data_IF_451037637150
#
_entry.id   IF_451037637150
#
_cell.length_a   1.000
_cell.length_b   1.000
_cell.length_c   1.000
_cell.angle_alpha   90.00
_cell.angle_beta   90.00
_cell.angle_gamma   90.00
#
_symmetry.space_group_name_H-M   'P 1'
#
loop_
_entity.id
_entity.type
_entity.pdbx_description
1 polymer ?
#
# COMPACT_ATOMS: atom_id res chain seq x y z
N UNK A 1 -5.83 -17.26 -54.71
CA UNK A 1 -7.05 -16.58 -54.65
C UNK A 1 -6.96 -17.22 -53.26
N UNK A 2 -6.01 -16.44 -52.04
CA UNK A 2 -6.78 -15.92 -50.72
C UNK A 2 -7.61 -17.32 -50.25
N UNK A 3 -7.34 -17.50 -48.75
CA UNK A 3 -7.19 -16.62 -47.80
C UNK A 3 -6.72 -17.40 -46.54
N UNK A 4 -5.92 -16.59 -45.89
CA UNK A 4 -4.92 -16.91 -44.81
C UNK A 4 -5.73 -16.54 -43.49
N UNK A 5 -5.99 -17.27 -42.21
CA UNK A 5 -6.57 -17.28 -41.55
C UNK A 5 -5.11 -17.85 -40.42
N UNK A 6 -4.93 -16.83 -39.71
CA UNK A 6 -4.22 -16.61 -38.62
C UNK A 6 -5.46 -16.79 -37.04
N UNK A 7 -5.57 -17.64 -36.27
CA UNK A 7 -5.54 -17.80 -34.94
C UNK A 7 -4.65 -17.79 -33.99
N UNK A 8 -5.02 -15.99 -33.77
CA UNK A 8 -3.97 -15.25 -32.33
C UNK A 8 -4.62 -16.30 -31.35
N UNK A 9 -3.10 -16.94 -30.70
CA UNK A 9 -3.66 -17.53 -29.43
C UNK A 9 -3.80 -16.60 -28.36
N UNK A 10 -4.85 -16.86 -28.07
CA UNK A 10 -5.20 -15.81 -26.50
C UNK A 10 -4.55 -16.13 -25.40
N UNK A 11 -3.16 -15.57 -25.28
CA UNK A 11 -2.43 -16.47 -23.89
C UNK A 11 -3.04 -15.68 -22.82
N UNK A 12 -4.01 -16.58 -21.71
CA UNK A 12 -4.48 -16.52 -20.73
C UNK A 12 -3.44 -16.18 -19.78
N UNK A 13 -3.40 -14.98 -18.74
CA UNK A 13 -2.34 -14.30 -18.12
C UNK A 13 -2.82 -15.57 -16.92
N UNK A 14 -1.91 -16.16 -17.00
CA UNK A 14 -1.53 -16.72 -15.87
C UNK A 14 -0.73 -16.15 -15.03
N UNK A 15 -1.01 -15.35 -14.40
CA UNK A 15 -0.27 -14.58 -12.62
C UNK A 15 0.40 -15.46 -11.91
N UNK A 16 2.07 -15.21 -12.75
CA UNK A 16 2.70 -16.20 -11.89
C UNK A 16 2.44 -15.13 -10.55
N UNK A 17 2.36 -16.39 -9.55
CA UNK A 17 2.81 -15.47 -8.43
C UNK A 17 4.33 -16.24 -8.14
N UNK A 18 5.02 -14.83 -8.01
CA UNK A 18 6.26 -14.86 -7.96
C UNK A 18 6.94 -15.00 -6.12
N UNK A 19 7.55 -15.71 -5.53
CA UNK A 19 7.70 -15.25 -4.00
C UNK A 19 8.64 -14.13 -4.36
N UNK A 20 9.24 -13.48 -5.04
CA UNK A 20 9.94 -12.01 -4.86
C UNK A 20 10.20 -11.49 -6.83
N UNK A 21 10.65 -10.43 -7.07
CA UNK A 21 10.98 -10.04 -8.21
C UNK A 21 12.47 -10.22 -8.35
N UNK A 22 13.24 -11.19 -9.42
CA UNK A 22 14.78 -11.09 -8.96
C UNK A 22 15.27 -10.79 -10.30
N UNK A 23 14.34 -9.86 -11.47
CA UNK A 23 15.05 -9.03 -12.56
C UNK A 23 14.21 -8.56 -12.72
N UNK A 24 14.67 -7.42 -13.85
CA UNK A 24 14.06 -6.05 -14.44
C UNK A 24 13.30 -6.76 -15.64
N UNK A 25 11.93 -6.15 -16.02
CA UNK A 25 11.75 -6.71 -17.35
C UNK A 25 12.66 -6.14 -18.54
N UNK A 26 13.37 -4.85 -18.22
CA UNK A 26 13.59 -4.19 -19.68
C UNK A 26 14.86 -3.57 -18.55
N UNK A 27 15.81 -3.23 -19.23
CA UNK A 27 17.01 -2.21 -18.70
C UNK A 27 17.49 -1.78 -20.06
N UNK A 28 17.24 -0.16 -19.89
CA UNK A 28 17.92 1.18 -20.91
C UNK A 28 18.62 2.29 -20.41
N UNK A 29 19.71 2.33 -20.53
CA UNK A 29 20.77 3.58 -19.62
C UNK A 29 20.42 3.40 -18.18
N UNK A 30 20.85 2.39 -17.89
CA UNK A 30 20.98 2.34 -16.20
C UNK A 30 19.68 2.03 -15.32
N UNK A 31 18.48 2.10 -16.66
CA UNK A 31 16.93 2.20 -15.69
C UNK A 31 16.65 0.53 -15.60
N UNK A 32 16.33 0.32 -14.59
CA UNK A 32 15.53 -1.28 -14.33
C UNK A 32 14.12 -0.51 -14.55
N UNK A 33 13.31 -1.42 -15.79
CA UNK A 33 12.27 -1.07 -15.68
C UNK A 33 11.56 -2.46 -15.48
N UNK A 34 10.09 -2.11 -14.32
CA UNK A 34 9.08 -3.28 -13.78
C UNK A 34 8.17 -3.24 -14.85
N UNK A 35 7.47 -3.49 -15.60
CA UNK A 35 6.26 -3.76 -16.81
C UNK A 35 5.67 -4.83 -16.47
N UNK A 36 4.33 -4.76 -16.90
CA UNK A 36 3.15 -5.10 -16.73
C UNK A 36 2.48 -5.54 -15.23
N UNK A 37 1.79 -6.85 -14.93
CA UNK A 37 0.92 -7.14 -13.96
C UNK A 37 1.94 -8.14 -13.09
N UNK A 38 2.18 -7.93 -11.91
CA UNK A 38 3.27 -8.49 -10.92
C UNK A 38 2.02 -8.83 -9.48
N UNK A 39 2.27 -9.68 -9.10
CA UNK A 39 1.78 -9.92 -8.02
C UNK A 39 2.62 -11.18 -7.48
N UNK A 40 2.95 -10.50 -6.19
CA UNK A 40 3.79 -11.38 -4.86
C UNK A 40 3.04 -11.59 -3.22
N UNK A 41 3.33 -13.04 -3.20
CA UNK A 41 3.00 -13.74 -1.97
C UNK A 41 3.04 -13.38 -0.80
N UNK A 42 4.63 -12.30 -0.51
CA UNK A 42 5.30 -11.81 0.51
C UNK A 42 5.79 -10.96 0.31
N UNK A 43 7.01 -10.65 1.52
CA UNK A 43 7.95 -9.31 1.54
C UNK A 43 8.85 -9.29 0.22
N UNK A 44 8.70 -8.09 -0.67
CA UNK A 44 9.65 -7.96 -1.58
C UNK A 44 10.40 -7.13 -1.50
N UNK A 45 11.37 -6.84 -1.58
CA UNK A 45 12.96 -6.11 -1.54
C UNK A 45 13.38 -5.93 -3.10
N UNK A 46 13.02 -4.58 -3.68
CA UNK A 46 13.46 -4.38 -4.66
C UNK A 46 15.34 -3.18 -4.69
N UNK A 47 16.26 -4.48 -4.99
CA UNK A 47 17.30 -3.43 -5.10
C UNK A 47 18.17 -3.75 -5.83
N UNK A 48 19.34 -2.93 -6.30
CA UNK A 48 20.04 -4.07 -7.94
C UNK A 48 20.74 -5.62 -7.06
N UNK A 49 21.24 -5.31 -5.49
CA UNK A 49 21.79 -6.75 -5.50
C UNK A 49 20.76 -8.04 -5.83
N UNK A 50 19.46 -7.99 -5.92
CA UNK A 50 18.60 -8.74 -6.26
C UNK A 50 18.18 -8.88 -7.42
N UNK A 51 17.90 -7.67 -8.09
CA UNK A 51 17.57 -7.33 -9.43
C UNK A 51 18.50 -7.74 -10.48
N UNK A 52 18.44 -8.35 -11.49
CA UNK A 52 19.19 -8.67 -12.53
C UNK A 52 18.74 -7.66 -13.65
N UNK A 53 19.96 -7.44 -14.16
CA UNK A 53 20.12 -6.07 -14.71
C UNK A 53 19.81 -4.69 -14.32
N UNK A 54 19.57 -4.73 -12.98
CA UNK A 54 19.75 -3.10 -12.03
C UNK A 54 21.33 -3.01 -11.35
N UNK A 55 21.50 -1.81 -11.85
CA UNK A 55 22.25 -0.84 -11.08
C UNK A 55 22.30 -0.37 -10.15
N UNK A 56 23.25 -0.76 -9.01
CA UNK A 56 23.72 0.23 -7.49
C UNK A 56 23.99 1.49 -7.75
N UNK A 57 23.26 2.38 -7.29
CA UNK A 57 23.07 4.22 -7.58
C UNK A 57 22.30 4.49 -9.03
N UNK A 58 21.80 2.98 -9.45
CA UNK A 58 21.24 3.36 -11.05
C UNK A 58 19.92 3.81 -10.88
N UNK A 59 18.69 3.57 -11.52
CA UNK A 59 17.04 4.03 -11.96
C UNK A 59 16.52 2.69 -11.49
N UNK A 60 15.45 2.76 -10.85
CA UNK A 60 14.25 1.63 -10.85
C UNK A 60 13.10 2.46 -11.35
N UNK A 61 12.19 2.14 -12.35
CA UNK A 61 11.01 2.77 -12.88
C UNK A 61 10.11 1.61 -12.78
N UNK A 62 9.16 1.44 -12.26
CA UNK A 62 7.46 0.89 -12.13
C UNK A 62 7.04 1.80 -13.44
N UNK A 63 7.17 1.07 -14.56
CA UNK A 63 6.66 1.81 -15.67
C UNK A 63 4.85 1.88 -15.59
N UNK A 64 4.74 2.93 -16.27
CA UNK A 64 2.99 3.05 -17.06
C UNK A 64 2.02 2.25 -16.98
N UNK A 65 1.12 2.40 -16.33
CA UNK A 65 0.34 0.61 -16.23
C UNK A 65 0.56 -0.58 -15.73
N UNK A 66 2.05 -0.96 -15.45
CA UNK A 66 2.61 -1.89 -14.54
C UNK A 66 1.48 -1.72 -13.30
N UNK A 67 1.74 -3.04 -12.86
CA UNK A 67 0.89 -3.02 -11.57
C UNK A 67 2.38 -3.74 -10.34
N UNK A 68 2.50 -3.34 -9.17
CA UNK A 68 3.50 -3.96 -8.82
C UNK A 68 2.13 -4.46 -7.48
N UNK A 69 1.96 -5.19 -7.02
CA UNK A 69 1.00 -5.84 -6.37
C UNK A 69 1.19 -6.74 -5.13
N UNK A 70 1.60 -6.85 -3.46
CA UNK A 70 1.27 -7.50 -2.46
C UNK A 70 0.47 -7.61 -2.20
N UNK A 71 -0.32 -8.85 -1.88
CA UNK A 71 -1.71 -9.15 -1.93
C UNK A 71 -1.58 -10.23 -0.07
N UNK A 72 -0.44 -10.21 0.14
CA UNK A 72 -0.86 -10.82 1.95
C UNK A 72 -0.98 -9.82 2.90
N UNK A 73 -1.71 -9.99 3.66
CA UNK A 73 -1.68 -9.07 4.96
C UNK A 73 -0.35 -8.39 5.51
N UNK A 74 -0.27 -7.14 5.87
CA UNK A 74 0.87 -6.37 6.20
C UNK A 74 1.98 -6.62 5.31
N UNK A 75 1.68 -6.91 4.17
CA UNK A 75 2.94 -7.38 3.25
C UNK A 75 4.23 -5.99 3.21
N UNK A 76 5.43 -6.06 3.01
CA UNK A 76 6.44 -4.83 2.87
C UNK A 76 6.46 -4.90 1.38
N UNK A 77 7.04 -4.04 0.88
CA UNK A 77 7.83 -3.93 -0.13
C UNK A 77 8.66 -2.49 -0.04
N UNK A 78 9.97 -3.12 -0.12
CA UNK A 78 11.08 -2.04 0.29
C UNK A 78 11.87 -1.85 -0.87
N UNK A 79 11.96 -0.24 -1.56
CA UNK A 79 12.85 -0.35 -2.39
C UNK A 79 14.11 0.32 -1.80
N UNK A 80 15.29 0.16 -2.35
CA UNK A 80 16.18 0.16 -1.65
C UNK A 80 17.38 0.69 -2.97
N UNK A 81 18.66 1.39 -2.25
CA UNK A 81 19.89 1.42 -3.10
C UNK A 81 20.02 1.64 -4.45
N UNK A 82 19.10 2.38 -4.57
CA UNK A 82 18.88 2.72 -6.36
C UNK A 82 18.88 4.82 -5.87
N UNK A 83 19.89 5.85 -6.88
CA UNK A 83 19.38 6.65 -6.83
C UNK A 83 18.25 7.20 -6.98
N UNK A 84 17.84 6.95 -8.51
CA UNK A 84 16.68 7.68 -8.55
C UNK A 84 15.82 6.41 -8.85
N UNK A 85 13.92 6.66 -8.18
CA UNK A 85 12.87 5.58 -8.08
C UNK A 85 11.91 6.49 -8.45
N UNK A 86 11.53 5.77 -10.13
CA UNK A 86 10.14 6.47 -10.46
C UNK A 86 8.91 5.19 -10.47
N UNK A 87 7.62 5.78 -10.00
CA UNK A 87 6.72 5.57 -9.84
C UNK A 87 5.49 5.38 -10.67
N UNK A 88 5.39 5.17 -11.91
CA UNK A 88 4.79 5.29 -12.99
C UNK A 88 3.53 5.06 -13.39
N UNK A 89 3.57 3.70 -12.85
CA UNK A 89 3.05 2.83 -12.40
C UNK A 89 2.19 2.34 -10.87
N UNK A 90 1.83 1.35 -10.89
CA UNK A 90 0.57 1.27 -9.34
C UNK A 90 1.98 0.16 -8.51
N UNK A 91 1.99 0.97 -7.67
CA UNK A 91 2.45 0.05 -6.23
C UNK A 91 1.45 0.04 -5.09
N UNK A 92 0.57 -1.36 -5.03
CA UNK A 92 0.09 -1.62 -4.19
C UNK A 92 0.37 -2.39 -3.32
N UNK A 93 0.35 -2.39 -1.63
CA UNK A 93 1.17 -3.15 -0.80
C UNK A 93 0.52 -2.31 0.32
N UNK A 94 0.83 -3.00 2.16
CA UNK A 94 0.67 -2.63 3.62
C UNK A 94 1.28 -1.58 3.85
N UNK A 95 2.86 -2.13 3.53
CA UNK A 95 4.28 -1.44 3.88
C UNK A 95 5.04 -0.60 3.25
N UNK A 96 4.92 -0.13 2.49
CA UNK A 96 5.92 0.20 1.09
C UNK A 96 7.12 1.20 1.59
N UNK A 97 7.97 1.17 1.79
CA UNK A 97 9.32 1.58 1.73
C UNK A 97 10.34 2.13 0.60
N UNK A 98 10.42 3.21 0.27
CA UNK A 98 10.98 3.86 -0.80
C UNK A 98 12.42 4.66 -0.50
N UNK A 99 13.36 3.94 -0.76
CA UNK A 99 14.38 4.90 0.03
C UNK A 99 15.51 4.87 -1.56
N UNK A 100 15.45 6.29 -1.75
CA UNK A 100 16.48 6.83 -2.95
C UNK A 100 17.52 7.67 -2.72
N UNK A 101 18.64 7.41 -2.89
CA UNK A 101 19.99 8.44 -2.46
C UNK A 101 19.71 9.69 -3.09
N UNK A 102 18.95 9.86 -4.30
CA UNK A 102 18.78 11.47 -5.01
C UNK A 102 17.34 11.71 -5.43
N UNK A 103 16.59 10.91 -5.75
CA UNK A 103 15.31 11.45 -6.43
C UNK A 103 14.39 10.19 -5.94
N UNK A 104 13.18 10.38 -5.71
CA UNK A 104 12.32 9.58 -5.58
C UNK A 104 10.75 10.65 -6.49
N UNK A 105 10.16 9.96 -7.45
CA UNK A 105 9.15 10.44 -8.17
C UNK A 105 8.05 10.19 -8.68
N UNK A 106 6.74 10.17 -8.06
CA UNK A 106 5.55 9.60 -8.60
C UNK A 106 5.19 10.43 -9.63
N UNK A 107 5.37 10.71 -10.68
CA UNK A 107 4.72 11.37 -11.81
C UNK A 107 2.55 11.12 -11.36
N UNK A 108 2.21 12.29 -12.65
CA UNK A 108 0.94 12.00 -13.09
C UNK A 108 0.47 10.44 -13.90
N UNK A 109 -0.76 9.60 -13.07
CA UNK A 109 -0.67 8.56 -13.46
C UNK A 109 -0.14 6.93 -12.50
N UNK A 110 0.94 7.85 -11.88
CA UNK A 110 1.56 7.27 -10.54
C UNK A 110 0.80 7.24 -9.76
N UNK A 111 0.80 5.93 -8.90
CA UNK A 111 -0.56 5.16 -7.91
C UNK A 111 0.83 4.67 -7.07
N UNK A 112 0.22 4.96 -5.68
CA UNK A 112 0.83 4.20 -4.57
C UNK A 112 -0.42 4.20 -3.82
N UNK A 113 -0.51 2.53 -3.10
CA UNK A 113 -1.92 2.52 -2.78
C UNK A 113 -1.44 0.73 -1.87
N UNK A 114 -2.21 1.56 -0.78
CA UNK A 114 -2.17 0.86 0.64
C UNK A 114 -3.56 0.94 1.66
N UNK A 115 -5.04 1.09 0.59
CA UNK A 115 -6.26 1.74 1.09
C UNK A 115 -6.31 0.35 2.03
N UNK A 116 -7.58 0.05 2.98
CA UNK A 116 -7.59 -0.80 3.68
C UNK A 116 -6.66 -2.25 3.94
N UNK A 117 -5.40 -1.92 4.03
CA UNK A 117 -4.17 -2.90 4.11
C UNK A 117 -3.27 -2.77 5.21
N UNK A 118 -4.23 -2.12 5.66
CA UNK A 118 -3.31 -2.37 7.28
C UNK A 118 -4.38 -3.58 8.21
N UNK A 119 -4.55 -3.33 9.75
CA UNK A 119 -4.67 -4.41 10.72
C UNK A 119 -6.37 -4.79 10.13
N UNK A 120 -6.50 -5.62 10.07
CA UNK A 120 -7.78 -6.40 10.07
C UNK A 120 -8.92 -5.58 10.67
N UNK A 121 -10.11 -5.80 10.60
CA UNK A 121 -11.37 -5.75 11.53
C UNK A 121 -11.31 -6.14 12.91
N UNK A 122 -11.46 -5.05 13.81
CA UNK A 122 -11.11 -5.25 15.21
C UNK A 122 -10.07 -5.69 15.47
N UNK A 123 -8.72 -5.61 14.81
CA UNK A 123 -7.18 -5.54 15.06
C UNK A 123 -6.72 -4.05 15.07
N UNK A 124 -5.66 -4.53 15.93
CA UNK A 124 -4.55 -2.94 16.12
C UNK A 124 -5.08 -2.55 17.14
N UNK A 125 -3.33 -1.44 18.21
CA UNK A 125 -3.87 -0.90 18.79
C UNK A 125 -5.16 0.51 19.15
N UNK A 126 -5.43 0.68 18.04
CA UNK A 126 -6.84 1.35 18.40
C UNK A 126 -7.91 1.21 17.57
N UNK A 127 -8.18 -0.46 17.69
CA UNK A 127 -9.27 -1.38 16.77
C UNK A 127 -10.62 -0.82 17.16
N UNK A 128 -11.81 -0.55 16.50
CA UNK A 128 -12.86 -0.59 16.63
C UNK A 128 -13.35 -1.79 17.44
N UNK A 129 -14.60 -1.09 18.49
CA UNK A 129 -15.25 -2.36 19.07
C UNK A 129 -16.85 -2.34 19.17
N UNK A 130 -17.32 -3.48 18.95
CA UNK A 130 -19.19 -3.54 18.78
C UNK A 130 -19.54 -3.91 20.44
N UNK A 131 -20.29 -3.18 20.74
CA UNK A 131 -20.45 -2.57 22.14
C UNK A 131 -22.23 -3.20 21.96
N UNK A 132 -22.73 -4.33 22.94
CA UNK A 132 -23.87 -5.10 22.57
C UNK A 132 -25.26 -3.87 23.22
N UNK A 133 -24.93 -3.26 23.98
CA UNK A 133 -25.67 -2.31 24.63
C UNK A 133 -26.05 -0.74 24.00
N UNK A 134 -25.23 -0.41 23.01
CA UNK A 134 -25.42 0.74 22.35
C UNK A 134 -26.00 1.10 21.22
N UNK A 135 -26.76 2.27 20.79
CA UNK A 135 -27.52 2.49 20.00
C UNK A 135 -26.72 2.23 18.67
N UNK A 136 -26.28 2.95 18.54
CA UNK A 136 -25.01 2.46 17.76
C UNK A 136 -24.10 1.32 18.46
N UNK A 137 -23.97 0.15 17.63
CA UNK A 137 -23.16 -0.88 18.17
C UNK A 137 -21.95 -1.11 18.22
N UNK A 138 -21.27 0.19 17.45
CA UNK A 138 -19.90 0.11 16.88
C UNK A 138 -18.98 1.19 17.70
N UNK A 139 -17.80 1.05 17.42
CA UNK A 139 -16.86 2.01 17.67
C UNK A 139 -15.91 2.51 17.09
N UNK A 140 -15.57 3.39 15.90
CA UNK A 140 -14.57 3.74 15.52
C UNK A 140 -13.07 3.41 15.57
N UNK A 141 -12.58 2.78 14.35
CA UNK A 141 -11.26 2.80 14.88
C UNK A 141 -10.33 4.18 14.83
N UNK A 142 -9.07 4.45 15.73
CA UNK A 142 -7.91 5.24 15.69
C UNK A 142 -7.02 5.25 14.57
N UNK A 143 -5.98 6.05 14.07
CA UNK A 143 -4.84 6.20 13.75
C UNK A 143 -4.97 7.40 13.33
N UNK A 144 -3.61 8.54 14.34
CA UNK A 144 -3.37 9.71 13.77
C UNK A 144 -5.03 10.82 13.84
N UNK A 145 -5.76 10.54 14.34
CA UNK A 145 -6.69 11.30 14.40
C UNK A 145 -7.94 10.01 15.26
N UNK A 146 -8.87 10.49 16.27
CA UNK A 146 -9.83 9.52 17.13
C UNK A 146 -10.73 9.05 16.61
N UNK A 147 -11.25 7.97 16.16
CA UNK A 147 -12.74 7.01 15.09
C UNK A 147 -13.90 7.72 16.42
N UNK A 148 -14.59 7.90 15.37
CA UNK A 148 -16.29 8.09 15.95
C UNK A 148 -16.64 7.48 17.02
N UNK A 149 -17.04 8.17 18.12
CA UNK A 149 -17.43 7.61 19.31
C UNK A 149 -19.38 7.96 18.68
N UNK A 150 -20.11 7.09 19.10
CA UNK A 150 -21.48 7.21 19.09
C UNK A 150 -22.55 6.33 20.07
N UNK A 151 -21.52 5.96 20.97
CA UNK A 151 -22.44 5.42 21.86
C UNK A 151 -22.83 6.13 23.15
N UNK A 152 -24.52 6.70 22.72
CA UNK A 152 -25.07 8.26 22.67
C UNK A 152 -25.65 7.53 24.29
N UNK A 153 -25.83 6.29 24.94
CA UNK A 153 -26.44 5.92 26.23
C UNK A 153 -25.45 5.59 27.41
N UNK A 154 -24.16 5.29 26.84
CA UNK A 154 -22.70 4.92 27.72
C UNK A 154 -21.69 6.04 27.25
N UNK A 155 -20.98 7.32 27.56
CA UNK A 155 -20.18 8.40 27.30
C UNK A 155 -18.55 7.17 27.80
N UNK A 156 -18.94 6.95 28.76
CA UNK A 156 -17.49 5.76 29.17
C UNK A 156 -17.13 5.08 27.62
N UNK A 157 -17.96 5.18 27.21
CA UNK A 157 -17.54 4.00 25.67
C UNK A 157 -17.05 4.63 24.46
N UNK A 158 -15.33 4.98 24.35
CA UNK A 158 -15.38 5.95 23.60
C UNK A 158 -13.88 5.23 22.58
N UNK A 159 -13.78 5.58 21.46
CA UNK A 159 -12.88 5.55 20.58
C UNK A 159 -11.54 5.55 21.34
N UNK A 160 -10.81 4.15 20.90
CA UNK A 160 -9.26 4.37 21.82
C UNK A 160 -8.64 5.69 20.98
N UNK A 161 -7.16 5.54 21.85
CA UNK A 161 -7.00 6.93 22.03
C UNK A 161 -5.67 6.62 20.23
N UNK A 162 -5.51 8.17 19.45
CA UNK A 162 -4.96 7.95 18.01
C UNK A 162 -3.50 7.14 19.12
N UNK A 163 -2.25 6.55 18.22
CA UNK A 163 -1.11 6.02 18.57
C UNK A 163 -0.72 5.76 17.28
N UNK A 164 0.69 5.12 17.16
CA UNK A 164 1.54 5.62 15.80
C UNK A 164 2.84 7.19 16.43
N UNK A 165 3.67 6.66 15.52
CA UNK A 165 4.77 8.26 15.40
C UNK A 165 4.00 8.94 14.38
N UNK A 166 4.00 10.10 14.85
CA UNK A 166 3.60 11.45 13.82
C UNK A 166 4.85 11.42 12.78
N UNK A 167 5.91 11.10 13.23
CA UNK A 167 7.06 11.51 12.70
C UNK A 167 7.18 10.51 11.86
N UNK A 168 7.43 8.99 12.26
CA UNK A 168 7.70 7.51 11.60
C UNK A 168 6.54 6.67 11.72
N UNK A 169 6.21 6.59 10.27
CA UNK A 169 5.14 5.43 10.13
C UNK A 169 5.64 4.20 10.61
N UNK A 170 5.46 3.83 12.08
CA UNK A 170 5.70 2.53 13.04
C UNK A 170 4.73 1.56 12.84
N UNK A 171 3.28 1.77 12.59
CA UNK A 171 2.16 1.32 12.65
C UNK A 171 1.15 1.89 11.97
N UNK A 172 0.83 0.48 11.46
CA UNK A 172 -0.22 0.76 10.56
C UNK A 172 -2.08 1.26 11.41
N UNK A 173 -2.91 1.08 10.21
CA UNK A 173 -4.17 1.68 10.62
C UNK A 173 -4.71 0.60 11.49
N UNK A 174 -5.79 1.03 12.39
CA UNK A 174 -6.52 -0.23 12.82
C UNK A 174 -7.54 -0.27 12.27
N UNK A 175 -8.15 -1.58 12.40
CA UNK A 175 -9.51 -1.78 11.79
C UNK A 175 -10.51 -1.68 12.63
N UNK A 176 -11.53 -0.82 11.97
CA UNK A 176 -13.33 -0.75 12.49
C UNK A 176 -13.83 -1.70 13.21
N UNK A 177 -14.80 -1.45 13.25
CA UNK A 177 -16.09 -2.20 13.92
C UNK A 177 -17.11 -2.21 13.57
N UNK A 178 -17.52 -3.62 12.59
CA UNK A 178 -18.80 -3.64 11.75
C UNK A 178 -19.61 -4.93 12.58
N UNK A 179 -21.11 -4.46 12.17
CA UNK A 179 -22.15 -5.69 12.69
C UNK A 179 -22.05 -7.38 11.39
N UNK A 180 -22.00 -7.04 10.71
CA UNK A 180 -21.80 -8.05 9.35
C UNK A 180 -20.21 -8.77 9.54
N UNK A 181 -19.92 -10.16 9.36
CA UNK A 181 -18.95 -10.76 9.31
C UNK A 181 -18.35 -11.04 8.07
N UNK A 182 -18.94 -10.42 7.07
CA UNK A 182 -18.34 -10.25 5.92
C UNK A 182 -18.00 -8.65 5.19
N UNK A 183 -18.77 -7.39 6.01
CA UNK A 183 -18.01 -6.04 5.91
C UNK A 183 -16.11 -6.04 6.07
N UNK A 184 -15.10 -5.75 5.04
CA UNK A 184 -14.00 -5.55 5.38
C UNK A 184 -13.84 -4.12 5.91
N UNK A 185 -13.36 -3.83 6.93
CA UNK A 185 -13.39 -2.78 7.99
C UNK A 185 -11.79 -2.51 8.15
N UNK A 186 -10.77 -3.38 7.39
CA UNK A 186 -9.19 -2.89 7.71
C UNK A 186 -8.60 -1.42 7.75
N UNK A 187 -8.23 -1.09 8.46
CA UNK A 187 -7.09 0.23 8.94
C UNK A 187 -6.25 0.34 7.19
N UNK A 188 -5.49 1.31 7.22
CA UNK A 188 -4.64 2.14 6.36
C UNK A 188 -3.77 1.36 6.15
N UNK A 189 -2.56 1.27 5.52
CA UNK A 189 -1.42 0.42 5.25
C UNK A 189 -0.48 2.14 5.66
N UNK A 190 0.99 1.56 5.49
CA UNK A 190 1.98 2.84 5.63
C UNK A 190 2.57 2.89 4.20
N UNK A 191 3.39 4.02 4.35
CA UNK A 191 4.08 4.83 3.15
C UNK A 191 5.46 5.86 4.20
N UNK A 192 6.76 5.42 3.38
CA UNK A 192 7.73 5.94 3.52
C UNK A 192 8.59 6.27 2.37
N UNK A 193 9.08 7.26 2.27
CA UNK A 193 9.90 7.48 1.26
C UNK A 193 10.87 8.78 1.47
N UNK A 194 12.07 7.84 1.43
CA UNK A 194 13.20 8.88 1.69
C UNK A 194 13.97 9.37 0.30
N UNK A 195 14.34 10.32 0.13
CA UNK A 195 15.34 10.84 -1.12
C UNK A 195 15.85 12.10 -0.74
N UNK A 196 16.89 12.89 -1.44
CA UNK A 196 17.70 13.72 -1.46
C UNK A 196 15.99 15.15 -2.00
N UNK A 197 15.70 14.12 -2.92
CA UNK A 197 14.63 15.49 -3.48
C UNK A 197 13.42 14.22 -4.00
N UNK A 198 11.90 14.76 -3.66
CA UNK A 198 10.86 13.60 -3.27
C UNK A 198 9.62 14.71 -4.47
N UNK A 199 9.46 14.33 -5.38
CA UNK A 199 8.55 14.91 -6.35
C UNK A 199 6.83 14.28 -6.66
N UNK A 200 6.07 14.62 -6.01
CA UNK A 200 4.97 13.73 -6.28
C UNK A 200 3.59 14.48 -7.10
N UNK A 201 3.78 14.07 -8.65
CA UNK A 201 2.37 15.08 -8.69
C UNK A 201 1.27 13.75 -9.03
N UNK A 202 1.50 12.33 -8.78
CA UNK A 202 0.54 11.20 -8.66
C UNK A 202 0.09 11.10 -7.53
N UNK A 203 -0.48 10.16 -7.12
CA UNK A 203 -1.78 9.75 -5.76
C UNK A 203 -1.21 8.61 -4.93
N UNK A 204 -0.74 9.16 -3.91
CA UNK A 204 -0.61 8.60 -2.80
C UNK A 204 -1.71 8.48 -1.69
N UNK A 205 -2.30 7.08 -1.49
CA UNK A 205 -3.60 6.93 -0.30
C UNK A 205 -3.59 5.53 0.09
N UNK A 206 -3.82 5.84 1.79
CA UNK A 206 -3.31 4.59 2.73
C UNK A 206 -4.73 4.55 3.53
N UNK A 207 -6.16 4.49 2.39
CA UNK A 207 -7.28 5.17 3.64
C UNK A 207 -7.97 3.97 4.32
N UNK A 208 -8.40 3.99 5.39
CA UNK A 208 -9.06 2.88 6.27
C UNK A 208 -9.84 2.14 4.66
N UNK A 209 -10.50 0.76 4.81
CA UNK A 209 -11.38 0.08 3.78
C UNK A 209 -12.64 0.79 4.39
N UNK A 210 -13.36 0.77 2.64
CA UNK A 210 -15.03 0.94 2.69
C UNK A 210 -15.50 -0.26 3.98
N UNK A 211 -17.37 0.79 4.50
CA UNK A 211 -17.36 0.05 4.97
C UNK A 211 -18.90 -0.25 4.59
N UNK A 212 -19.66 -1.45 5.19
CA UNK A 212 -21.21 -1.40 4.76
C UNK A 212 -22.02 -0.52 5.64
N UNK A 213 -22.78 -0.11 5.16
CA UNK A 213 -24.13 0.79 6.35
C UNK A 213 -24.53 -0.13 7.71
N UNK A 214 -24.35 1.10 8.23
CA UNK A 214 -24.05 0.79 9.76
C UNK A 214 -23.04 0.51 10.38
N UNK A 215 -21.82 1.01 10.30
CA UNK A 215 -20.44 0.68 10.46
C UNK A 215 -19.69 1.73 10.70
N UNK A 216 -18.88 1.58 11.75
CA UNK A 216 -17.73 3.13 11.85
C UNK A 216 -16.27 2.79 11.56
N UNK A 217 -16.29 4.12 11.04
CA UNK A 217 -14.79 3.97 10.25
C UNK A 217 -13.41 3.35 10.58
N UNK A 218 -12.82 3.08 10.06
CA UNK A 218 -11.23 2.22 9.92
C UNK A 218 -10.21 3.43 10.21
N UNK A 219 -9.55 3.52 11.20
CA UNK A 219 -8.14 4.03 10.99
C UNK A 219 -7.16 4.38 9.45
N UNK A 220 -6.96 5.40 9.31
CA UNK A 220 -6.47 5.74 8.11
C UNK A 220 -5.06 5.14 8.13
N UNK A 221 -4.06 5.35 7.04
CA UNK A 221 -2.68 5.08 7.63
C UNK A 221 -1.65 6.35 7.82
N UNK A 222 -0.19 6.02 7.42
CA UNK A 222 0.46 6.81 7.49
C UNK A 222 1.54 7.02 6.60
N UNK A 223 1.60 8.59 6.09
CA UNK A 223 3.01 8.82 5.41
C UNK A 223 4.41 9.89 5.76
N UNK A 224 5.20 9.31 5.53
CA UNK A 224 6.68 10.05 5.65
C UNK A 224 7.19 10.51 4.79
N UNK A 225 7.85 11.72 4.12
CA UNK A 225 9.12 12.13 3.51
C UNK A 225 10.00 12.11 4.49
N UNK A 226 11.23 12.16 3.86
CA UNK A 226 12.61 12.05 4.80
C UNK A 226 13.57 12.46 3.87
N UNK A 227 14.32 13.46 4.52
CA UNK A 227 15.49 13.98 3.45
C UNK A 227 16.32 12.86 3.84
N UNK A 228 16.77 12.14 2.67
CA UNK A 228 18.75 11.56 2.85
C UNK A 228 19.78 12.83 2.59
N UNK A 229 20.44 12.44 3.52
CA UNK A 229 21.77 13.01 3.13
C UNK A 229 23.04 12.08 3.21
#
# INVERSE_FOLDING_TARGET
MISLLIATAFVLSLTVVASQITSCDRVESETCFIEGDKSVSGDVVLTPALLDGAQAGGTLRIASGAKLRCYHDLCKITVRDFANVFVSGTLEGSDVIVIASDKVRIPAGGLVDGNGMGYSKTEGPGAGTSVYNCYSRFIGASHGGRGGSECQNDPSRVSKATYGSETVPSDFGSGGACGSSSSPASGGGKVHITASTIAINGVIRENGGDQESGSLGSGGGRFFFGAQN
#
